data_IF_365552377358
#
_entry.id   IF_365552377358
#
_cell.length_a   1.000
_cell.length_b   1.000
_cell.length_c   1.000
_cell.angle_alpha   90.00
_cell.angle_beta   90.00
_cell.angle_gamma   90.00
#
_symmetry.space_group_name_H-M   'P 1'
#
loop_
_entity.id
_entity.type
_entity.pdbx_description
1 polymer ?
#
# COMPACT_ATOMS: atom_id res chain seq x y z
N UNK A 1 -25.96 12.58 -10.73
CA UNK A 1 -25.54 13.20 -9.37
C UNK A 1 -24.18 12.07 -9.40
N UNK A 2 -23.42 13.05 -8.85
CA UNK A 2 -22.04 12.58 -8.08
C UNK A 2 -21.89 11.83 -7.12
N UNK A 3 -21.01 10.77 -7.38
CA UNK A 3 -20.64 9.80 -5.97
C UNK A 3 -18.79 9.69 -6.07
N UNK A 4 -19.17 9.17 -4.40
CA UNK A 4 -17.61 9.33 -4.24
C UNK A 4 -17.39 7.86 -3.44
N UNK A 5 -16.58 7.09 -3.80
CA UNK A 5 -16.20 6.27 -2.66
C UNK A 5 -14.82 6.35 -2.22
N UNK A 6 -15.12 5.08 -0.71
CA UNK A 6 -14.28 5.21 0.04
C UNK A 6 -14.14 3.55 -0.09
N UNK A 7 -12.48 2.86 -0.27
CA UNK A 7 -11.96 1.85 0.13
C UNK A 7 -10.74 1.55 0.99
N UNK A 8 -11.36 0.61 2.34
CA UNK A 8 -10.88 0.35 3.00
C UNK A 8 -10.30 -1.18 2.80
N UNK A 9 -9.17 -0.88 2.78
CA UNK A 9 -8.45 -2.31 2.03
C UNK A 9 -7.84 -2.96 3.05
N UNK A 10 -7.72 -4.56 2.71
CA UNK A 10 -6.94 -5.43 3.73
C UNK A 10 -6.26 -6.57 3.42
N UNK A 11 -5.92 -7.63 3.48
CA UNK A 11 -5.18 -7.91 2.65
C UNK A 11 -6.40 -9.10 1.93
N UNK A 12 -7.20 -9.73 2.28
CA UNK A 12 -7.90 -10.67 1.92
C UNK A 12 -8.89 -9.75 0.97
N UNK A 13 -10.03 -8.80 1.77
CA UNK A 13 -11.15 -8.21 1.34
C UNK A 13 -10.81 -6.83 1.47
N UNK A 14 -11.41 -6.15 0.87
CA UNK A 14 -11.80 -4.76 1.25
C UNK A 14 -13.43 -4.34 1.08
N UNK A 15 -13.10 -3.58 2.43
CA UNK A 15 -14.76 -2.43 2.61
C UNK A 15 -14.85 -1.38 1.69
N UNK A 16 -15.89 -1.65 0.75
CA UNK A 16 -16.38 -0.46 -0.10
C UNK A 16 -17.64 -0.13 0.42
N UNK A 17 -17.67 1.54 0.35
CA UNK A 17 -18.57 2.53 1.06
C UNK A 17 -18.99 3.56 -0.45
N UNK A 18 -19.52 3.71 -0.61
CA UNK A 18 -20.55 4.99 -2.26
C UNK A 18 -21.52 5.61 -1.30
N UNK A 19 -20.83 6.90 -1.25
CA UNK A 19 -21.90 8.23 -0.69
C UNK A 19 -22.59 8.88 -2.01
N UNK A 20 -23.17 9.54 -1.97
CA UNK A 20 -24.21 10.44 -3.12
C UNK A 20 -23.54 12.02 -2.91
N UNK A 21 -23.44 13.09 -3.44
CA UNK A 21 -23.05 14.66 -3.16
C UNK A 21 -23.81 15.22 -2.18
N UNK A 22 -25.12 14.28 -1.56
CA UNK A 22 -25.23 14.96 -0.14
C UNK A 22 -25.09 14.01 0.87
N UNK A 23 -23.73 13.03 0.99
CA UNK A 23 -23.36 12.21 1.46
C UNK A 23 -23.74 10.76 2.39
N UNK A 24 -25.32 10.87 1.66
CA UNK A 24 -26.07 9.97 1.76
C UNK A 24 -25.29 8.42 1.21
N UNK A 25 -25.50 7.58 1.98
CA UNK A 25 -24.96 6.18 1.44
C UNK A 25 -25.84 5.50 0.98
N UNK A 26 -24.93 5.22 -0.49
CA UNK A 26 -25.98 4.41 -1.76
C UNK A 26 -25.68 3.14 -1.54
N UNK A 27 -24.31 2.45 -1.32
CA UNK A 27 -23.75 1.38 -1.08
C UNK A 27 -22.78 1.12 -0.67
N UNK A 28 -22.91 0.27 0.79
CA UNK A 28 -21.88 -0.17 1.08
C UNK A 28 -22.08 -1.85 0.74
N UNK A 29 -20.76 -2.74 0.30
CA UNK A 29 -20.33 -3.80 -0.01
C UNK A 29 -18.75 -4.32 0.35
N UNK A 30 -18.43 -5.83 0.87
CA UNK A 30 -17.34 -5.89 1.07
C UNK A 30 -16.91 -7.25 0.09
N UNK A 31 -15.70 -6.81 -0.72
CA UNK A 31 -15.45 -7.76 -1.82
C UNK A 31 -14.37 -8.16 -1.69
N UNK A 32 -13.64 -9.31 -2.24
CA UNK A 32 -12.27 -9.49 -2.24
C UNK A 32 -10.67 -8.85 -2.90
N UNK A 33 -9.96 -8.22 -2.38
CA UNK A 33 -9.00 -7.54 -2.42
C UNK A 33 -8.14 -7.51 -3.47
N UNK A 34 -8.95 -7.75 -4.83
CA UNK A 34 -8.94 -7.83 -6.07
C UNK A 34 -9.32 -7.13 -6.97
N UNK A 35 -8.76 -6.44 -8.46
CA UNK A 35 -8.86 -5.48 -9.07
C UNK A 35 -10.04 -6.20 -9.66
N UNK A 36 -10.24 -6.72 -10.23
CA UNK A 36 -11.56 -7.32 -10.75
C UNK A 36 -13.17 -7.10 -10.15
N UNK A 37 -12.88 -7.79 -8.84
CA UNK A 37 -14.02 -7.69 -8.04
C UNK A 37 -14.07 -6.25 -7.20
N UNK A 38 -13.34 -5.55 -7.27
CA UNK A 38 -13.25 -4.37 -6.89
C UNK A 38 -14.15 -3.27 -8.23
N UNK A 39 -13.97 -3.76 -9.50
CA UNK A 39 -13.98 -2.75 -11.15
C UNK A 39 -15.57 -3.55 -11.18
N UNK A 40 -15.44 -4.75 -10.65
CA UNK A 40 -17.07 -5.33 -10.67
C UNK A 40 -18.05 -3.99 -9.79
N UNK A 41 -18.17 -4.00 -9.03
CA UNK A 41 -18.31 -2.99 -7.64
C UNK A 41 -18.14 -1.42 -8.82
N UNK A 42 -17.55 -0.79 -8.62
CA UNK A 42 -17.64 0.71 -9.23
C UNK A 42 -17.44 1.10 -10.74
N UNK A 43 -17.70 -0.31 -11.54
CA UNK A 43 -18.40 0.07 -13.15
C UNK A 43 -19.36 -0.29 -12.81
N UNK A 44 -20.75 -0.47 -11.65
CA UNK A 44 -21.92 -0.84 -12.12
C UNK A 44 -22.52 0.03 -12.45
N UNK A 45 -23.77 -0.34 -13.56
CA UNK A 45 -24.51 0.78 -13.91
C UNK A 45 -25.09 1.84 -12.74
N UNK A 46 -24.60 3.25 -13.38
CA UNK A 46 -25.93 4.27 -12.27
C UNK A 46 -24.33 5.05 -11.87
N UNK A 47 -23.42 4.84 -11.76
CA UNK A 47 -22.46 5.46 -10.99
C UNK A 47 -21.89 6.13 -11.83
N UNK A 48 -21.63 7.58 -11.37
CA UNK A 48 -20.65 8.65 -11.89
C UNK A 48 -19.66 9.27 -10.86
N UNK A 49 -18.12 8.37 -10.71
CA UNK A 49 -17.71 8.82 -9.43
C UNK A 49 -16.96 10.01 -9.97
N UNK A 50 -16.78 10.79 -9.10
CA UNK A 50 -15.73 12.14 -9.53
C UNK A 50 -14.73 11.99 -8.43
N UNK A 51 -14.57 11.22 -7.16
CA UNK A 51 -13.46 10.67 -6.92
C UNK A 51 -13.93 8.99 -5.98
N UNK A 52 -12.43 8.35 -5.85
CA UNK A 52 -12.59 6.59 -5.31
C UNK A 52 -11.06 7.10 -3.97
N UNK A 53 -11.22 6.88 -3.35
CA UNK A 53 -10.53 7.09 -2.31
C UNK A 53 -9.77 5.80 -2.00
N UNK A 54 -8.47 5.63 -1.70
CA UNK A 54 -8.21 4.63 -1.19
C UNK A 54 -6.87 4.81 -0.22
N UNK A 55 -6.88 4.02 1.01
CA UNK A 55 -5.65 4.44 1.72
C UNK A 55 -4.07 3.81 1.44
N UNK A 56 -3.26 4.31 1.42
CA UNK A 56 -1.82 4.22 1.32
C UNK A 56 -1.19 2.48 2.21
N UNK A 57 -1.40 1.47 1.44
CA UNK A 57 -0.93 0.31 2.33
C UNK A 57 -0.50 -0.24 1.27
N UNK A 58 0.30 -1.90 1.83
CA UNK A 58 0.50 -2.68 1.13
C UNK A 58 0.43 -3.25 -0.33
N UNK A 59 -1.07 -3.29 -0.19
CA UNK A 59 -1.91 -3.78 -1.80
C UNK A 59 -2.27 -2.34 -2.60
N UNK A 60 -1.95 -1.05 -2.24
CA UNK A 60 -2.84 0.30 -2.75
C UNK A 60 -1.79 0.38 -3.90
N UNK A 61 -0.89 0.23 -3.93
CA UNK A 61 0.02 0.74 -5.24
C UNK A 61 -0.60 -0.42 -6.46
N UNK A 62 -0.80 -1.32 -6.39
CA UNK A 62 -1.17 -2.49 -7.46
C UNK A 62 -3.20 -1.94 -7.39
N UNK A 63 -3.59 -2.23 -6.95
CA UNK A 63 -5.23 -1.69 -6.76
C UNK A 63 -5.61 -0.22 -7.39
N UNK A 64 -4.98 0.31 -7.19
CA UNK A 64 -4.64 2.21 -7.72
C UNK A 64 -4.27 2.36 -8.97
N UNK A 65 -2.99 1.37 -9.80
CA UNK A 65 -2.64 1.28 -10.92
C UNK A 65 -4.05 0.70 -12.07
N UNK A 66 -4.56 -0.69 -11.19
CA UNK A 66 -5.68 -1.08 -11.94
C UNK A 66 -6.93 -0.55 -12.23
N UNK A 67 -7.46 0.05 -10.85
CA UNK A 67 -8.72 0.86 -10.98
C UNK A 67 -8.74 2.45 -11.98
N UNK A 68 -7.38 2.90 -11.97
CA UNK A 68 -6.71 3.94 -13.17
C UNK A 68 -6.78 3.40 -14.00
N UNK A 69 -6.54 2.54 -14.84
CA UNK A 69 -5.86 2.11 -15.83
C UNK A 69 -7.80 1.84 -16.35
N UNK A 70 -8.25 1.26 -15.70
CA UNK A 70 -10.09 1.34 -16.01
C UNK A 70 -10.92 2.58 -16.06
N UNK A 71 -9.74 3.96 -16.16
CA UNK A 71 -9.75 5.36 -16.67
C UNK A 71 -11.37 6.05 -14.96
N UNK A 72 -11.11 5.41 -14.15
CA UNK A 72 -11.50 5.90 -12.47
C UNK A 72 -10.48 6.83 -12.04
N UNK A 73 -11.37 7.87 -11.49
CA UNK A 73 -10.51 8.66 -10.45
C UNK A 73 -10.81 8.40 -9.47
N UNK A 74 -9.41 7.74 -9.37
CA UNK A 74 -8.74 6.95 -8.24
C UNK A 74 -7.92 7.70 -7.32
N UNK A 75 -7.78 7.81 -6.16
CA UNK A 75 -7.29 8.92 -5.30
C UNK A 75 -6.25 8.26 -4.22
N UNK A 76 -5.05 8.00 -4.21
CA UNK A 76 -4.18 7.29 -3.24
C UNK A 76 -4.18 8.20 -1.84
N UNK A 77 -4.71 8.20 -0.46
CA UNK A 77 -4.51 9.23 0.64
C UNK A 77 -3.80 8.89 1.87
N UNK A 78 -2.91 10.16 2.40
CA UNK A 78 -1.93 9.70 3.30
C UNK A 78 -2.33 8.61 4.27
N UNK A 79 -2.15 7.88 5.10
CA UNK A 79 -2.05 6.91 6.26
C UNK A 79 -2.81 7.66 7.31
N UNK A 80 -1.14 8.68 7.78
CA UNK A 80 -1.82 9.80 9.25
C UNK A 80 -2.62 10.28 8.89
N UNK A 81 -3.10 11.13 7.87
CA UNK A 81 -4.11 12.22 8.16
C UNK A 81 -5.48 11.55 8.04
N UNK A 82 -5.50 10.14 7.42
CA UNK A 82 -6.56 8.99 7.09
C UNK A 82 -7.07 8.73 9.06
N UNK A 83 -5.85 8.49 9.59
CA UNK A 83 -5.63 8.32 11.23
C UNK A 83 -6.35 9.20 12.21
N UNK A 84 -5.69 10.17 11.83
CA UNK A 84 -6.30 11.27 12.40
C UNK A 84 -7.75 12.09 12.73
N UNK A 85 -8.32 11.78 11.33
CA UNK A 85 -9.77 12.00 11.10
C UNK A 85 -10.70 10.96 11.72
N UNK A 86 -10.29 9.65 11.18
CA UNK A 86 -11.20 8.48 11.37
C UNK A 86 -10.85 8.47 12.80
N UNK A 87 -10.06 8.86 13.74
CA UNK A 87 -9.49 8.45 15.54
C UNK A 87 -10.93 9.33 15.96
N UNK A 88 -11.55 10.44 15.19
CA UNK A 88 -12.62 11.31 15.75
C UNK A 88 -14.11 10.70 15.85
N UNK A 89 -13.81 9.57 15.16
CA UNK A 89 -15.20 8.44 15.13
C UNK A 89 -14.81 7.32 16.63
N UNK A 90 -16.30 7.46 17.22
CA UNK A 90 -16.38 6.57 18.36
C UNK A 90 -16.01 5.07 18.45
N UNK A 91 -16.93 4.34 17.18
CA UNK A 91 -16.71 3.09 16.92
C UNK A 91 -15.46 2.63 15.82
N UNK A 92 -14.42 2.00 16.00
CA UNK A 92 -13.46 1.84 15.04
C UNK A 92 -13.82 0.66 14.21
N UNK A 93 -14.68 0.74 13.22
CA UNK A 93 -14.51 -0.94 12.16
C UNK A 93 -13.99 -0.73 10.65
N UNK A 94 -13.54 -1.38 9.96
CA UNK A 94 -12.89 -1.33 8.78
C UNK A 94 -14.72 -1.13 7.82
N UNK A 95 -15.46 -1.33 8.20
CA UNK A 95 -16.75 -0.37 7.81
C UNK A 95 -16.80 0.74 7.78
N UNK A 96 -16.72 1.32 9.28
CA UNK A 96 -16.32 2.97 9.47
C UNK A 96 -15.69 3.67 8.29
N UNK A 97 -14.64 3.06 8.67
CA UNK A 97 -13.21 3.21 7.68
C UNK A 97 -13.43 3.19 6.06
N UNK A 98 -14.00 2.95 5.65
CA UNK A 98 -14.46 3.18 4.25
C UNK A 98 -15.65 3.90 4.08
N UNK A 99 -16.54 4.27 5.42
CA UNK A 99 -17.24 5.34 5.29
C UNK A 99 -16.38 6.78 5.12
N UNK A 100 -15.72 6.67 6.44
CA UNK A 100 -14.90 8.17 6.56
C UNK A 100 -14.04 8.38 5.29
N UNK A 101 -13.59 7.35 4.63
CA UNK A 101 -12.84 7.41 3.13
C UNK A 101 -13.42 8.24 2.30
N UNK A 102 -14.53 7.50 1.93
CA UNK A 102 -16.37 7.96 1.33
C UNK A 102 -16.75 9.80 1.39
N UNK A 103 -16.54 9.97 2.75
CA UNK A 103 -16.61 11.13 3.17
C UNK A 103 -15.78 12.27 2.71
N UNK A 104 -14.58 11.64 2.90
CA UNK A 104 -13.26 12.19 2.93
C UNK A 104 -12.89 12.75 1.68
N UNK A 105 -13.49 12.06 0.39
CA UNK A 105 -13.40 12.15 -0.99
C UNK A 105 -14.26 13.41 -1.43
N UNK A 106 -15.30 12.99 -0.68
CA UNK A 106 -16.90 14.14 -1.15
C UNK A 106 -16.52 15.44 -0.36
N UNK A 107 -16.42 15.82 0.57
CA UNK A 107 -15.81 17.26 1.53
C UNK A 107 -14.64 17.66 1.16
N UNK A 108 -13.52 16.65 0.19
CA UNK A 108 -11.82 17.66 -0.32
C UNK A 108 -11.31 17.40 0.88
N UNK A 109 -11.41 16.53 1.93
CA UNK A 109 -10.60 16.55 2.93
C UNK A 109 -9.36 15.47 3.26
N UNK A 110 -8.74 15.47 1.80
CA UNK A 110 -7.55 14.78 1.99
C UNK A 110 -6.20 14.93 1.44
N UNK A 111 -5.42 14.20 1.74
CA UNK A 111 -3.78 14.65 0.94
C UNK A 111 -3.79 13.58 0.54
N UNK A 112 -3.43 14.13 -1.07
CA UNK A 112 -3.22 12.72 -2.06
C UNK A 112 -1.46 12.10 -1.53
N UNK A 113 -1.31 11.30 -1.98
CA UNK A 113 -0.21 11.00 -2.25
C UNK A 113 0.62 10.00 -3.61
N UNK A 114 1.65 10.71 -3.58
CA UNK A 114 1.65 9.88 -4.89
C UNK A 114 1.93 8.52 -5.76
N UNK A 115 1.72 8.09 -6.53
CA UNK A 115 1.98 6.69 -6.80
C UNK A 115 3.21 6.50 -7.27
N UNK A 116 4.14 5.46 -6.77
CA UNK A 116 5.29 5.53 -7.97
C UNK A 116 4.80 4.53 -9.24
N UNK A 117 5.64 4.99 -10.17
CA UNK A 117 5.79 3.63 -11.18
C UNK A 117 6.20 2.35 -10.75
N UNK A 118 5.70 1.22 -11.41
CA UNK A 118 6.06 0.23 -11.05
C UNK A 118 7.32 -0.47 -11.47
N UNK A 119 7.80 0.32 -12.44
CA UNK A 119 9.46 0.37 -12.67
C UNK A 119 10.37 0.70 -11.32
N UNK A 120 10.01 2.38 -10.86
CA UNK A 120 10.72 2.70 -9.53
C UNK A 120 10.56 1.84 -8.45
N UNK A 121 8.99 0.85 -7.90
CA UNK A 121 8.85 -0.04 -7.38
C UNK A 121 9.80 -1.17 -7.56
N UNK A 122 9.77 -1.74 -8.61
CA UNK A 122 11.04 -2.71 -8.97
C UNK A 122 12.23 -2.18 -8.54
N UNK A 123 12.67 -1.26 -8.91
CA UNK A 123 14.37 -0.80 -8.55
C UNK A 123 14.69 -0.69 -6.97
N UNK A 124 13.49 -0.26 -6.14
CA UNK A 124 13.67 0.26 -4.94
C UNK A 124 13.34 -1.25 -4.53
N UNK A 125 12.41 -1.98 -4.52
CA UNK A 125 12.51 -3.47 -3.98
C UNK A 125 14.02 -4.30 -3.81
N UNK A 126 14.54 -4.46 -4.80
CA UNK A 126 15.73 -4.41 -5.65
C UNK A 126 17.34 -4.04 -4.78
N UNK A 127 17.08 -2.76 -4.62
CA UNK A 127 17.92 -2.46 -3.99
C UNK A 127 17.81 -2.15 -2.58
N UNK A 128 16.73 -2.65 -1.39
CA UNK A 128 16.19 -2.75 -0.13
C UNK A 128 16.34 -4.26 0.04
N UNK A 129 16.66 -5.32 -0.75
CA UNK A 129 16.85 -6.51 -0.79
C UNK A 129 18.07 -6.37 -0.82
N UNK A 130 19.05 -6.16 -1.60
CA UNK A 130 20.38 -5.96 -2.16
C UNK A 130 21.13 -5.64 -1.05
N UNK A 131 20.38 -4.36 0.48
CA UNK A 131 21.16 -4.22 1.41
C UNK A 131 20.74 -5.07 2.38
N UNK A 132 19.31 -5.77 2.34
CA UNK A 132 19.03 -6.91 3.72
C UNK A 132 19.95 -7.95 3.14
N UNK A 133 20.26 -8.67 2.06
CA UNK A 133 21.20 -9.89 2.34
C UNK A 133 22.59 -9.13 1.99
N UNK A 134 23.05 -8.42 2.24
CA UNK A 134 24.32 -7.69 2.64
C UNK A 134 24.60 -7.77 3.70
N UNK A 135 23.63 -6.97 4.60
CA UNK A 135 23.39 -7.00 6.22
C UNK A 135 23.80 -8.62 6.62
N UNK A 136 22.69 -9.49 6.45
CA UNK A 136 22.70 -10.83 6.75
C UNK A 136 24.10 -11.47 6.35
N UNK A 137 24.75 -11.41 5.54
CA UNK A 137 25.73 -11.92 5.00
C UNK A 137 26.95 -11.25 5.92
N UNK A 138 27.09 -9.88 6.36
CA UNK A 138 27.96 -9.92 7.51
C UNK A 138 27.71 -10.17 9.22
N UNK A 139 26.45 -10.30 8.97
CA UNK A 139 25.83 -10.77 10.56
C UNK A 139 26.26 -12.13 10.59
N UNK A 140 26.05 -13.22 9.55
CA UNK A 140 26.80 -14.38 9.71
C UNK A 140 28.35 -14.34 9.80
N UNK A 141 28.67 -13.84 9.10
CA UNK A 141 30.27 -13.65 8.75
C UNK A 141 30.98 -13.03 10.24
N UNK A 142 30.54 -11.98 10.62
CA UNK A 142 30.88 -11.80 12.29
C UNK A 142 30.46 -12.82 13.18
N UNK A 143 29.26 -13.88 13.22
CA UNK A 143 29.38 -14.77 14.33
C UNK A 143 29.74 -15.86 13.86
N UNK A 144 30.17 -16.25 12.88
CA UNK A 144 31.49 -17.27 12.31
C UNK A 144 32.48 -17.19 12.95
N UNK A 145 33.01 -15.70 13.15
CA UNK A 145 34.43 -15.47 13.30
C UNK A 145 34.30 -15.20 14.80
N UNK A 146 33.45 -14.95 15.22
CA UNK A 146 33.30 -14.59 16.76
C UNK A 146 32.95 -16.05 17.55
N UNK A 147 32.57 -16.98 17.06
CA UNK A 147 32.45 -18.34 17.29
C UNK A 147 34.04 -19.42 17.68
N UNK A 148 34.70 -18.65 15.87
CA UNK A 148 35.54 -19.70 15.82
C UNK A 148 37.10 -19.22 16.86
N UNK A 149 36.86 -17.58 16.81
CA UNK A 149 38.08 -17.33 17.97
C UNK A 149 37.98 -18.26 18.95
N UNK A 150 37.00 -18.21 19.56
CA UNK A 150 36.38 -18.99 21.34
C UNK A 150 37.34 -20.52 20.77
N UNK A 151 37.70 -21.35 19.46
CA UNK A 151 38.62 -22.14 19.60
C UNK A 151 39.52 -21.94 19.03
N UNK A 152 40.31 -20.77 18.91
CA UNK A 152 41.97 -20.43 18.66
C UNK A 152 41.76 -19.96 17.18
N UNK A 153 40.97 -20.41 16.61
CA UNK A 153 40.74 -20.40 15.26
C UNK A 153 40.45 -18.62 14.91
N UNK A 154 41.48 -18.19 13.85
CA UNK A 154 41.63 -16.98 13.44
C UNK A 154 40.92 -16.93 11.87
N UNK A 155 39.89 -17.20 11.64
CA UNK A 155 39.84 -17.26 9.62
C UNK A 155 39.79 -15.53 9.44
N UNK A 156 40.57 -15.96 8.60
CA UNK A 156 40.47 -14.79 7.41
C UNK A 156 39.64 -14.71 5.99
N UNK A 157 38.61 -13.93 6.24
CA UNK A 157 37.23 -13.99 5.02
C UNK A 157 37.82 -13.15 4.21
N UNK A 158 37.90 -13.70 2.59
CA UNK A 158 37.99 -12.72 1.97
C UNK A 158 36.73 -12.16 0.84
N UNK A 159 35.90 -12.31 1.56
CA UNK A 159 34.51 -12.87 0.95
C UNK A 159 33.89 -11.44 0.90
N UNK A 160 34.39 -10.31 1.39
CA UNK A 160 33.62 -9.26 1.21
C UNK A 160 34.02 -8.74 -0.18
N UNK A 161 35.36 -9.07 -0.89
CA UNK A 161 36.03 -8.56 -2.26
C UNK A 161 34.67 -9.00 -3.03
N UNK A 162 34.37 -10.13 -3.32
CA UNK A 162 33.51 -10.83 -4.60
C UNK A 162 32.62 -10.02 -4.85
N UNK A 163 31.74 -9.65 -4.06
CA UNK A 163 30.97 -8.90 -3.79
C UNK A 163 30.74 -7.63 -4.13
N UNK A 164 32.20 -6.87 -3.85
CA UNK A 164 32.49 -5.50 -4.61
C UNK A 164 32.85 -5.21 -5.97
N UNK A 165 33.37 -6.53 -6.69
CA UNK A 165 33.62 -6.31 -7.97
C UNK A 165 32.46 -6.87 -8.56
N UNK A 166 31.30 -7.07 -8.50
CA UNK A 166 30.55 -7.67 -9.35
C UNK A 166 29.08 -6.90 -9.80
N UNK A 167 29.67 -5.27 -9.06
CA UNK A 167 28.48 -4.57 -9.24
C UNK A 167 28.95 -3.03 -9.88
N UNK A 168 29.70 -3.48 -11.05
CA UNK A 168 30.26 -2.56 -11.83
C UNK A 168 29.58 -3.02 -13.35
N UNK A 169 28.30 -3.99 -13.47
CA UNK A 169 27.51 -3.74 -14.53
C UNK A 169 26.09 -3.76 -14.41
#
# INVERSE_FOLDING_TARGET
MDHFAGLDVSVKETNVCIVDDTGRIVREVKVASEPEALLAVVTSPGYQFKRIGLEAGPLSQWLYSALAEAGLPVICVETRQMRAMLKAQINKTDRNDARGIAQMMRAVLYRPVHVKTLRSQKLRMLLTHRKLLQSKAIAIENDLRGTLRNFGLKPIFYTIVIFRHSALW
#
